data_IF_816204892741
#
_entry.id   IF_816204892741
#
_cell.length_a   1.000
_cell.length_b   1.000
_cell.length_c   1.000
_cell.angle_alpha   90.00
_cell.angle_beta   90.00
_cell.angle_gamma   90.00
#
_symmetry.space_group_name_H-M   'P 1'
#
loop_
_entity.id
_entity.type
_entity.pdbx_description
1 polymer ?
#
# COMPACT_ATOMS: atom_id res chain seq x y z
N UNK A 1 -20.98 5.39 -18.52
CA UNK A 1 -20.43 6.57 -17.31
C UNK A 1 -18.86 5.93 -17.76
N UNK A 2 -18.22 6.92 -17.53
CA UNK A 2 -16.26 6.85 -18.18
C UNK A 2 -15.89 6.37 -16.63
N UNK A 3 -15.33 5.66 -16.14
CA UNK A 3 -14.82 4.98 -15.61
C UNK A 3 -13.76 5.94 -14.83
N UNK A 4 -13.39 6.42 -13.89
CA UNK A 4 -12.23 7.65 -13.51
C UNK A 4 -11.01 6.80 -13.49
N UNK A 5 -9.80 7.49 -14.40
CA UNK A 5 -8.46 6.56 -14.57
C UNK A 5 -7.84 7.16 -12.99
N UNK A 6 -7.63 6.30 -12.24
CA UNK A 6 -6.64 6.32 -10.63
C UNK A 6 -5.36 6.80 -11.77
N UNK A 7 -4.05 7.90 -11.51
CA UNK A 7 -2.97 8.31 -11.27
C UNK A 7 -2.03 7.85 -9.92
N UNK A 8 -0.98 7.20 -10.10
CA UNK A 8 -0.21 7.24 -8.57
C UNK A 8 1.47 8.08 -8.86
N UNK A 9 1.67 9.15 -8.10
CA UNK A 9 3.16 10.22 -8.05
C UNK A 9 3.76 9.41 -7.11
N UNK A 10 5.29 9.34 -7.31
CA UNK A 10 6.17 8.94 -6.01
C UNK A 10 6.26 10.22 -5.91
N UNK A 11 6.33 10.90 -4.56
CA UNK A 11 6.43 12.47 -4.23
C UNK A 11 8.22 12.39 -2.93
N UNK A 12 8.39 11.48 -2.76
CA UNK A 12 9.71 11.16 -2.09
C UNK A 12 9.55 9.70 -1.47
N UNK A 13 10.59 9.27 -0.87
CA UNK A 13 10.79 7.79 -0.24
C UNK A 13 9.15 7.60 1.02
N UNK A 14 9.25 6.72 0.51
CA UNK A 14 7.58 6.04 1.33
C UNK A 14 6.53 7.11 0.86
N UNK A 15 6.40 8.27 0.40
CA UNK A 15 5.59 9.08 -0.10
C UNK A 15 4.94 8.98 -1.36
N UNK A 16 3.22 8.75 -1.74
CA UNK A 16 3.20 9.21 -2.42
C UNK A 16 1.56 9.74 -2.88
N UNK A 17 1.25 10.26 -3.85
CA UNK A 17 0.36 11.00 -4.31
C UNK A 17 -0.81 9.88 -5.30
N UNK A 18 -1.76 9.77 -4.89
CA UNK A 18 -3.12 8.73 -5.46
C UNK A 18 -3.97 10.02 -6.26
N UNK A 19 -4.30 10.26 -7.35
CA UNK A 19 -5.28 11.04 -7.82
C UNK A 19 -6.03 10.67 -9.29
N UNK A 20 -7.64 10.65 -8.98
CA UNK A 20 -8.40 10.32 -9.72
C UNK A 20 -8.54 11.43 -11.04
N UNK A 21 -8.42 11.26 -12.38
CA UNK A 21 -8.74 11.94 -13.27
C UNK A 21 -10.17 12.00 -13.59
N UNK A 22 -11.14 13.33 -13.25
CA UNK A 22 -12.68 13.73 -13.55
C UNK A 22 -13.34 13.51 -11.91
N UNK A 23 -12.76 13.10 -10.92
CA UNK A 23 -13.53 13.06 -10.03
C UNK A 23 -12.95 14.29 -9.16
N UNK A 24 -13.65 15.16 -8.88
CA UNK A 24 -12.93 16.49 -8.02
C UNK A 24 -12.31 16.00 -6.47
N UNK A 25 -11.59 16.72 -5.67
CA UNK A 25 -10.90 16.58 -3.91
C UNK A 25 -10.63 15.30 -4.05
N UNK A 26 -10.22 14.37 -5.19
CA UNK A 26 -9.89 13.14 -4.94
C UNK A 26 -8.34 12.58 -5.13
N UNK A 27 -7.48 13.13 -4.50
CA UNK A 27 -6.34 13.22 -4.15
C UNK A 27 -6.29 13.07 -2.99
N UNK A 28 -5.14 11.35 -2.25
CA UNK A 28 -4.34 10.87 -1.37
C UNK A 28 -3.22 11.37 -1.32
N UNK A 29 -2.67 11.80 -0.56
CA UNK A 29 -1.56 11.70 -0.09
C UNK A 29 -1.25 10.79 1.14
N UNK A 30 0.00 9.75 0.45
CA UNK A 30 -0.05 8.30 1.40
C UNK A 30 1.31 9.00 1.64
N UNK A 31 1.56 8.86 3.30
CA UNK A 31 3.32 8.57 3.82
C UNK A 31 3.12 7.51 5.20
N UNK A 32 4.11 6.50 4.29
CA UNK A 32 4.03 5.52 5.31
C UNK A 32 5.39 5.19 5.95
N UNK A 33 6.20 6.68 6.68
CA UNK A 33 7.40 6.99 7.34
C UNK A 33 6.87 6.66 8.74
N UNK A 34 5.36 7.24 8.60
CA UNK A 34 5.00 7.93 10.06
C UNK A 34 4.28 5.88 11.15
N UNK A 35 4.28 5.26 9.91
CA UNK A 35 4.21 3.79 10.12
C UNK A 35 4.83 2.54 10.24
N UNK A 36 6.03 3.33 9.66
CA UNK A 36 7.27 2.58 9.58
C UNK A 36 8.15 2.57 10.88
N UNK A 37 8.18 4.08 10.98
CA UNK A 37 8.45 4.79 12.46
C UNK A 37 8.09 4.20 13.46
N UNK A 38 6.92 4.38 13.67
CA UNK A 38 5.95 3.99 15.26
C UNK A 38 6.19 2.56 15.16
N UNK A 39 5.94 1.43 14.32
CA UNK A 39 6.06 0.40 14.32
C UNK A 39 7.34 -0.28 14.23
N UNK A 40 8.95 0.53 14.35
CA UNK A 40 9.92 0.22 14.16
C UNK A 40 9.77 -1.05 13.10
N UNK A 41 9.37 -1.01 11.80
CA UNK A 41 9.67 -1.78 10.26
C UNK A 41 11.19 -1.72 10.13
N UNK A 42 11.32 -2.93 10.15
CA UNK A 42 12.71 -3.16 9.58
C UNK A 42 12.82 -4.36 8.44
N UNK A 43 14.12 -4.39 7.65
CA UNK A 43 13.90 -5.13 6.41
C UNK A 43 12.99 -5.02 5.58
N UNK A 44 12.79 -6.23 4.61
CA UNK A 44 11.05 -6.35 3.99
C UNK A 44 10.51 -6.57 4.31
N UNK A 45 9.43 -5.54 3.71
CA UNK A 45 7.90 -5.57 4.12
C UNK A 45 7.01 -5.05 2.89
N UNK A 46 5.43 -5.46 2.89
CA UNK A 46 4.57 -4.98 2.33
C UNK A 46 3.89 -4.53 3.54
N UNK A 47 3.03 -3.46 3.54
CA UNK A 47 2.06 -2.84 3.86
C UNK A 47 0.53 -2.81 2.99
N UNK A 48 -0.50 -3.56 3.31
CA UNK A 48 -1.38 -3.09 2.34
C UNK A 48 -2.80 -2.50 3.00
N UNK A 49 -3.47 -1.68 2.23
CA UNK A 49 -4.30 -0.84 3.47
C UNK A 49 -6.08 -0.81 2.23
N UNK A 50 -6.93 -0.29 2.73
CA UNK A 50 -7.93 0.08 2.28
C UNK A 50 -7.99 1.46 2.02
N UNK A 51 -8.16 2.34 0.48
CA UNK A 51 -7.51 3.38 0.43
C UNK A 51 -8.84 4.51 0.98
N UNK A 52 -8.79 5.27 1.68
CA UNK A 52 -9.60 5.62 1.97
C UNK A 52 -10.98 6.91 0.92
N UNK A 53 -10.24 7.01 0.44
CA UNK A 53 -10.94 8.18 -0.72
C UNK A 53 -10.47 7.38 -2.71
N UNK A 54 -11.63 7.88 -3.78
CA UNK A 54 -13.26 8.04 -3.33
C UNK A 54 -13.60 7.22 -2.70
N UNK A 55 -14.90 6.96 -2.20
CA UNK A 55 -15.63 5.80 -1.98
C UNK A 55 -16.02 4.97 -2.60
N UNK A 56 -16.56 4.82 -3.96
CA UNK A 56 -16.94 4.43 -5.02
C UNK A 56 -16.13 3.58 -6.25
N UNK A 57 -14.82 4.25 -5.98
CA UNK A 57 -13.18 3.78 -6.81
C UNK A 57 -12.10 3.18 -5.96
N UNK A 58 -12.69 3.19 -4.41
CA UNK A 58 -11.61 2.50 -3.73
C UNK A 58 -11.04 1.30 -4.21
N UNK A 59 -9.73 0.85 -3.59
CA UNK A 59 -8.52 -0.31 -4.17
C UNK A 59 -8.53 -0.39 -2.98
N UNK A 60 -7.33 -1.84 -3.02
CA UNK A 60 -6.46 -2.08 -2.18
C UNK A 60 -5.31 -0.93 -2.78
N UNK A 61 -4.50 -0.86 -1.52
CA UNK A 61 -2.99 0.03 -1.84
C UNK A 61 -2.23 -0.81 -1.26
N UNK A 62 -1.06 -1.42 -1.99
CA UNK A 62 -0.20 -1.79 -1.59
C UNK A 62 1.34 -1.00 -1.92
N UNK A 63 2.28 -0.98 -0.79
CA UNK A 63 3.20 -0.48 -0.52
C UNK A 63 4.45 -1.52 -0.50
N UNK A 64 5.34 -1.26 -1.39
CA UNK A 64 6.48 -2.26 -1.01
C UNK A 64 7.94 -1.78 -0.43
N UNK A 65 8.21 -2.00 0.33
CA UNK A 65 9.47 -1.15 1.34
C UNK A 65 10.53 -1.50 0.06
N UNK A 66 11.29 -2.39 -0.25
CA UNK A 66 12.46 -2.89 -0.87
C UNK A 66 12.54 -2.68 -2.00
N UNK A 67 10.83 -2.11 -2.76
CA UNK A 67 11.23 -1.41 -4.16
C UNK A 67 10.93 -0.44 -4.16
N UNK A 68 10.88 0.65 -3.14
CA UNK A 68 10.15 1.63 -2.34
C UNK A 68 8.76 2.24 -3.73
N UNK A 69 7.60 1.52 -3.84
CA UNK A 69 7.20 1.38 -4.56
C UNK A 69 5.47 1.32 -3.86
N UNK A 70 4.36 1.80 -4.54
CA UNK A 70 2.80 1.79 -4.48
C UNK A 70 2.27 1.21 -5.59
N UNK A 71 1.30 0.36 -5.24
CA UNK A 71 0.47 -0.30 -6.07
C UNK A 71 -1.12 -0.10 -5.82
N UNK A 72 -2.23 0.19 -6.51
CA UNK A 72 -2.97 0.22 -6.96
C UNK A 72 -4.07 -0.78 -6.80
N UNK A 73 -4.54 -1.72 -5.83
CA UNK A 73 -4.60 -3.20 -6.85
C UNK A 73 -6.61 -3.13 -6.80
N UNK A 74 -7.19 -3.62 -7.57
CA UNK A 74 -8.94 -4.11 -7.71
C UNK A 74 -8.51 -5.23 -6.69
N UNK A 75 -9.61 -5.49 -6.00
CA UNK A 75 -10.36 -6.26 -5.11
C UNK A 75 -9.90 -7.67 -5.40
N UNK A 76 -10.08 -7.94 -6.78
CA UNK A 76 -10.27 -8.87 -7.43
C UNK A 76 -8.48 -10.09 -7.68
N UNK A 77 -7.54 -8.53 -7.63
CA UNK A 77 -6.18 -8.71 -8.42
C UNK A 77 -5.36 -8.62 -7.09
N UNK A 78 -5.55 -8.42 -6.25
CA UNK A 78 -4.21 -8.98 -5.01
C UNK A 78 -4.09 -10.09 -4.40
N UNK A 79 -3.32 -10.94 -4.62
CA UNK A 79 -2.89 -12.54 -4.50
C UNK A 79 -1.86 -12.55 -3.53
N UNK A 80 -2.06 -13.41 -2.39
CA UNK A 80 -1.13 -13.67 -1.09
C UNK A 80 -0.44 -15.06 -1.25
N UNK A 81 0.87 -14.78 -1.29
CA UNK A 81 1.49 -16.71 -1.39
C UNK A 81 0.93 -17.16 0.55
N UNK A 82 0.48 -18.26 0.64
CA UNK A 82 0.39 -19.39 1.51
C UNK A 82 1.28 -19.51 2.56
N UNK A 83 0.69 -19.17 3.67
CA UNK A 83 1.60 -19.41 5.07
C UNK A 83 2.22 -17.96 5.38
N UNK A 84 2.06 -17.16 4.69
CA UNK A 84 2.44 -15.79 5.15
C UNK A 84 1.98 -15.39 6.59
N UNK A 85 2.90 -14.67 7.59
CA UNK A 85 1.99 -13.98 8.86
C UNK A 85 1.88 -12.99 8.80
N UNK A 86 0.55 -12.21 9.00
CA UNK A 86 -0.09 -11.07 8.55
C UNK A 86 -0.24 -10.07 10.52
N UNK A 87 0.33 -9.56 10.22
CA UNK A 87 -0.70 -8.31 11.53
C UNK A 87 -1.06 -7.01 10.90
N UNK A 88 -2.10 -6.70 11.54
CA UNK A 88 -2.93 -5.61 11.66
C UNK A 88 -2.51 -4.93 12.05
N UNK A 89 -2.21 -3.49 12.19
CA UNK A 89 -1.50 -2.20 12.61
C UNK A 89 -2.31 -1.10 12.52
N UNK A 90 -2.61 -0.29 13.63
CA UNK A 90 -3.41 0.76 13.28
C UNK A 90 -2.78 1.91 14.45
N UNK A 91 -2.61 3.06 13.93
CA UNK A 91 -1.99 4.52 14.51
C UNK A 91 -3.23 5.16 14.77
N UNK A 92 -3.76 5.58 15.78
CA UNK A 92 -4.96 6.39 15.91
C UNK A 92 -4.35 8.06 15.35
N UNK A 93 -5.93 7.93 14.30
CA UNK A 93 -6.04 9.32 13.71
C UNK A 93 -5.70 10.43 14.10
N UNK A 94 -5.78 10.50 15.38
CA UNK A 94 -5.03 11.56 16.37
C UNK A 94 -3.63 11.93 16.53
N UNK A 95 -3.07 10.70 16.23
CA UNK A 95 -1.34 10.90 16.13
C UNK A 95 -0.85 11.31 14.85
N UNK A 96 -1.29 11.27 13.82
CA UNK A 96 -1.34 11.35 12.72
C UNK A 96 -1.92 12.32 11.50
N UNK A 97 -1.23 13.24 11.07
CA UNK A 97 -2.05 14.19 9.79
C UNK A 97 -2.11 13.24 8.58
N UNK A 98 -1.52 11.94 8.02
CA UNK A 98 -1.15 11.65 7.55
C UNK A 98 -1.91 10.07 7.12
N UNK A 99 -2.59 9.61 5.86
CA UNK A 99 -2.77 8.54 5.70
C UNK A 99 -1.72 7.70 5.16
N UNK A 100 -1.70 6.22 4.89
CA UNK A 100 -3.08 5.07 6.03
C UNK A 100 -2.52 5.29 7.61
N UNK A 101 -3.46 4.97 7.86
CA UNK A 101 -3.57 4.66 9.78
C UNK A 101 -3.50 3.71 10.27
N UNK A 102 -3.91 2.81 9.66
CA UNK A 102 -4.97 1.43 9.36
C UNK A 102 -4.11 0.52 8.12
N UNK A 103 -3.37 -0.79 8.50
CA UNK A 103 -2.55 -1.58 7.55
C UNK A 103 -2.67 -2.73 8.06
N UNK A 104 -2.28 -4.00 6.74
CA UNK A 104 -1.83 -5.13 7.27
C UNK A 104 -0.65 -5.35 6.69
N UNK A 105 0.29 -5.52 7.61
CA UNK A 105 2.03 -6.07 7.35
C UNK A 105 1.98 -7.09 7.49
N UNK A 106 2.59 -7.45 6.08
CA UNK A 106 3.39 -8.63 5.54
C UNK A 106 4.75 -8.83 5.61
N UNK A 107 5.25 -9.03 7.31
CA UNK A 107 6.77 -8.92 7.44
C UNK A 107 7.99 -10.26 6.42
N UNK A 108 8.90 -9.81 6.20
CA UNK A 108 9.71 -10.63 5.09
C UNK A 108 9.17 -10.88 3.43
N UNK A 109 8.59 -10.14 2.95
CA UNK A 109 7.82 -10.12 1.73
C UNK A 109 8.13 -8.86 0.63
N UNK A 110 8.23 -9.67 -0.70
CA UNK A 110 8.30 -8.51 -1.54
C UNK A 110 6.85 -8.44 -2.63
N UNK A 111 6.35 -7.83 -3.66
CA UNK A 111 5.37 -7.54 -4.99
C UNK A 111 6.54 -8.47 -5.68
N UNK A 112 5.28 -9.12 -6.30
CA UNK A 112 5.02 -9.41 -7.78
C UNK A 112 4.37 -9.21 -8.99
N UNK A 113 4.14 -8.52 -10.06
CA UNK A 113 3.38 -8.28 -10.98
C UNK A 113 3.39 -9.50 -12.05
N UNK A 114 2.30 -10.40 -12.43
CA UNK A 114 1.82 -11.25 -13.21
C UNK A 114 1.04 -10.61 -13.57
N UNK A 115 0.81 -10.57 -15.04
CA UNK A 115 -0.14 -10.51 -16.32
C UNK A 115 -1.51 -9.72 -15.27
N UNK A 116 -0.99 -8.51 -14.94
CA UNK A 116 -2.05 -7.86 -14.15
C UNK A 116 -2.64 -8.02 -12.84
N UNK A 117 -1.87 -8.84 -12.17
CA UNK A 117 -2.47 -9.48 -10.75
C UNK A 117 -0.82 -9.08 -10.38
N UNK A 118 -1.32 -8.47 -8.72
CA UNK A 118 -0.18 -7.94 -7.56
C UNK A 118 -0.30 -9.29 -6.76
N UNK A 119 0.79 -9.84 -6.85
CA UNK A 119 1.24 -11.42 -5.67
C UNK A 119 1.93 -10.47 -4.64
N UNK A 120 2.13 -10.44 -3.33
CA UNK A 120 2.82 -10.73 -2.35
C UNK A 120 3.03 -11.93 -1.54
N UNK A 121 4.51 -12.28 -1.59
CA UNK A 121 5.24 -13.73 -1.69
C UNK A 121 6.02 -13.14 -0.53
N UNK A 122 6.73 -14.27 -0.05
CA UNK A 122 7.74 -14.33 0.65
C UNK A 122 9.18 -13.84 0.29
N UNK A 123 9.92 -13.30 0.54
CA UNK A 123 11.37 -12.82 0.29
C UNK A 123 12.34 -14.05 0.74
N UNK A 124 12.15 -15.00 0.28
CA UNK A 124 13.42 -16.42 0.68
C UNK A 124 14.38 -16.22 1.99
N UNK A 125 14.74 -16.67 2.40
CA UNK A 125 15.83 -16.72 3.23
C UNK A 125 16.76 -16.60 3.02
N UNK A 126 17.27 -15.86 2.10
CA UNK A 126 18.62 -15.82 1.24
C UNK A 126 18.90 -14.16 0.57
N UNK A 127 19.15 -13.66 1.26
CA UNK A 127 19.82 -11.87 0.95
C UNK A 127 19.89 -10.91 2.12
N UNK A 128 20.32 -11.10 2.66
CA UNK A 128 21.14 -10.04 3.82
C UNK A 128 22.51 -10.19 3.47
#
# INVERSE_FOLDING_TARGET
MIRPIQTITKLAESTFRCSWVGVENSTLKLNFDVLIDHFQLEGKFCLVHWQAKPRNFRKWGVYCHSADAYFSVKFDKLIFEEGMTVKALQIPDKVTHTIPTAVLIYLNTYVQENDGLIWIKKAGEGNL
#
